data_IF_931119137681
#
_entry.id   IF_931119137681
#
_cell.length_a   1.000
_cell.length_b   1.000
_cell.length_c   1.000
_cell.angle_alpha   90.00
_cell.angle_beta   90.00
_cell.angle_gamma   90.00
#
_symmetry.space_group_name_H-M   'P 1'
#
loop_
_entity.id
_entity.type
_entity.pdbx_description
1 polymer ?
#
# COMPACT_ATOMS: atom_id res chain seq x y z
N UNK A 1 -51.97 -31.07 15.39
CA UNK A 1 -50.69 -30.91 16.16
C UNK A 1 -49.36 -30.86 15.29
N UNK A 2 -49.65 -31.27 13.73
CA UNK A 2 -48.27 -31.35 12.91
C UNK A 2 -48.06 -29.93 12.57
N UNK A 3 -48.80 -29.17 12.19
CA UNK A 3 -49.10 -27.76 11.59
C UNK A 3 -48.45 -26.86 12.58
N UNK A 4 -48.47 -26.95 14.04
CA UNK A 4 -47.64 -25.80 14.92
C UNK A 4 -46.45 -26.36 14.77
N UNK A 5 -45.80 -27.43 14.61
CA UNK A 5 -44.43 -27.87 14.67
C UNK A 5 -43.27 -27.62 13.72
N UNK A 6 -44.14 -27.48 12.54
CA UNK A 6 -43.75 -26.71 11.07
C UNK A 6 -43.78 -25.55 11.29
N UNK A 7 -44.34 -24.89 11.91
CA UNK A 7 -44.24 -23.19 12.13
C UNK A 7 -42.94 -23.06 13.03
N UNK A 8 -42.64 -23.73 13.90
CA UNK A 8 -41.65 -23.42 14.71
C UNK A 8 -40.27 -22.90 14.26
N UNK A 9 -40.00 -24.15 12.99
CA UNK A 9 -38.61 -24.18 12.72
C UNK A 9 -38.02 -23.45 11.83
N UNK A 10 -38.91 -22.41 11.14
CA UNK A 10 -38.73 -21.13 10.14
C UNK A 10 -38.70 -19.59 10.65
N UNK A 11 -38.58 -19.72 11.91
CA UNK A 11 -38.33 -18.44 12.79
C UNK A 11 -36.75 -18.56 12.24
N UNK A 12 -36.70 -17.31 11.58
CA UNK A 12 -35.59 -17.36 11.27
C UNK A 12 -34.87 -15.79 11.96
N UNK A 13 -34.45 -16.32 13.19
CA UNK A 13 -34.14 -14.93 14.20
C UNK A 13 -33.08 -14.54 13.38
N UNK A 14 -33.70 -13.15 12.73
CA UNK A 14 -33.16 -12.04 11.97
C UNK A 14 -32.54 -11.21 13.15
N UNK A 15 -31.24 -11.60 13.93
CA UNK A 15 -30.49 -11.08 14.89
C UNK A 15 -30.50 -9.73 14.20
N UNK A 16 -31.28 -8.39 13.85
CA UNK A 16 -30.96 -7.09 13.52
C UNK A 16 -30.38 -6.37 14.79
N UNK A 17 -28.88 -6.33 14.61
CA UNK A 17 -27.90 -5.61 15.15
C UNK A 17 -27.93 -4.60 14.77
N UNK A 18 -28.80 -3.16 15.23
CA UNK A 18 -28.89 -1.96 14.84
C UNK A 18 -26.94 -1.10 14.73
N UNK A 19 -26.72 -1.19 14.13
CA UNK A 19 -25.36 -0.49 14.00
C UNK A 19 -25.61 0.73 14.35
N UNK A 20 -25.41 0.89 15.90
CA UNK A 20 -25.97 1.96 16.64
C UNK A 20 -24.31 2.99 16.26
N UNK A 21 -23.46 2.56 16.29
CA UNK A 21 -22.15 3.69 16.62
C UNK A 21 -21.69 3.79 15.08
N UNK A 22 -21.21 5.45 14.37
CA UNK A 22 -20.73 5.58 13.35
C UNK A 22 -19.39 4.99 13.05
N UNK A 23 -19.76 4.34 12.13
CA UNK A 23 -18.16 3.65 11.83
C UNK A 23 -17.59 5.12 11.05
N UNK A 24 -16.35 5.19 11.69
CA UNK A 24 -14.93 6.07 10.86
C UNK A 24 -14.04 5.41 10.42
N UNK A 25 -13.50 6.01 9.60
CA UNK A 25 -11.73 5.51 9.26
C UNK A 25 -10.84 6.69 10.02
N UNK A 26 -9.69 7.06 10.10
CA UNK A 26 -9.13 7.44 10.35
C UNK A 26 -8.49 8.52 9.37
N UNK A 27 -8.28 9.64 9.76
CA UNK A 27 -7.87 10.63 8.60
C UNK A 27 -6.59 9.75 8.10
N UNK A 28 -6.31 10.18 7.13
CA UNK A 28 -4.31 10.13 6.89
C UNK A 28 -3.62 11.13 6.31
N UNK A 29 -2.75 11.38 6.89
CA UNK A 29 -2.16 12.59 6.44
C UNK A 29 -0.80 11.90 5.95
N UNK A 30 -0.29 12.73 5.48
CA UNK A 30 0.86 12.26 3.83
C UNK A 30 1.55 13.84 3.59
N UNK A 31 2.49 13.75 3.71
CA UNK A 31 3.91 14.81 3.13
C UNK A 31 5.23 14.00 2.22
N UNK A 32 5.66 14.07 1.00
CA UNK A 32 6.81 13.80 0.62
C UNK A 32 7.41 14.83 -0.34
N UNK A 33 9.06 14.86 -0.48
CA UNK A 33 9.44 15.80 -0.93
C UNK A 33 10.42 14.81 -1.91
N UNK A 34 10.23 15.53 -3.24
CA UNK A 34 10.88 14.71 -3.97
C UNK A 34 12.04 15.72 -4.84
N UNK A 35 13.26 15.45 -4.59
CA UNK A 35 14.64 16.40 -5.96
C UNK A 35 14.93 15.93 -6.74
N UNK A 36 14.85 16.10 -7.90
CA UNK A 36 15.79 15.75 -9.36
C UNK A 36 17.08 16.42 -9.68
N UNK A 37 18.02 15.73 -9.96
CA UNK A 37 19.39 16.31 -9.89
C UNK A 37 20.27 16.07 -11.31
N UNK A 38 20.24 16.86 -12.09
CA UNK A 38 20.83 16.69 -13.20
C UNK A 38 20.21 15.58 -14.43
N UNK A 39 18.79 15.60 -14.51
CA UNK A 39 18.11 14.84 -15.02
C UNK A 39 18.41 13.43 -15.06
N UNK A 40 19.19 12.93 -13.88
CA UNK A 40 19.67 11.43 -14.13
C UNK A 40 19.28 10.91 -12.59
N UNK A 41 19.16 11.46 -11.80
CA UNK A 41 18.65 11.48 -10.35
C UNK A 41 17.81 11.88 -9.71
N UNK A 42 16.84 11.39 -9.40
CA UNK A 42 15.40 11.35 -8.39
C UNK A 42 15.73 10.91 -7.28
N UNK A 43 15.55 11.41 -6.06
CA UNK A 43 14.86 11.20 -4.77
C UNK A 43 14.10 11.65 -4.46
N UNK A 44 13.38 10.88 -3.72
CA UNK A 44 11.87 10.89 -3.41
C UNK A 44 11.88 9.96 -1.41
N UNK A 45 11.51 10.92 -0.91
CA UNK A 45 10.89 11.05 0.51
C UNK A 45 9.79 11.17 0.80
N UNK A 46 9.02 9.80 1.62
CA UNK A 46 7.16 10.47 1.98
C UNK A 46 7.20 9.57 3.59
N UNK A 47 6.70 10.21 4.02
CA UNK A 47 5.69 10.33 5.65
C UNK A 47 4.56 10.74 5.32
N UNK A 48 3.73 8.92 6.12
CA UNK A 48 2.70 8.93 6.10
C UNK A 48 2.19 8.79 7.50
N UNK A 49 1.22 9.34 8.28
CA UNK A 49 0.80 9.25 9.52
C UNK A 49 -1.16 8.86 9.25
N UNK A 50 -1.29 7.85 10.22
CA UNK A 50 -2.98 7.51 10.35
C UNK A 50 -3.08 7.55 11.90
N UNK A 51 -3.60 8.59 11.98
CA UNK A 51 -4.46 8.28 13.87
C UNK A 51 -5.15 6.81 14.13
N UNK A 52 -5.12 5.78 14.06
CA UNK A 52 -5.98 4.46 14.24
C UNK A 52 -6.71 4.60 15.48
N UNK A 53 -5.64 5.10 16.97
CA UNK A 53 -6.38 5.57 18.08
C UNK A 53 -7.28 6.26 18.16
N UNK A 54 -8.00 7.39 16.94
CA UNK A 54 -9.49 7.73 17.15
C UNK A 54 -10.22 6.89 16.17
N UNK A 55 -10.04 6.41 15.45
CA UNK A 55 -11.03 5.55 14.90
C UNK A 55 -12.20 4.57 15.59
N UNK A 56 -13.43 4.58 15.10
CA UNK A 56 -14.96 4.20 16.26
C UNK A 56 -14.85 3.15 15.20
N UNK A 57 -15.03 2.46 15.68
CA UNK A 57 -15.38 0.76 15.34
C UNK A 57 -15.97 0.11 16.23
N UNK A 58 -17.43 -0.19 15.97
CA UNK A 58 -18.26 -1.12 16.97
C UNK A 58 -17.58 -2.62 16.76
N UNK A 59 -16.83 -2.81 18.13
CA UNK A 59 -16.56 -4.30 18.05
C UNK A 59 -17.77 -5.24 17.94
N UNK A 60 -17.26 -5.60 17.39
CA UNK A 60 -18.56 -7.01 16.75
C UNK A 60 -18.55 -8.20 17.74
N UNK A 61 -17.88 -8.76 18.49
CA UNK A 61 -17.55 -9.34 19.49
C UNK A 61 -17.66 -9.06 20.73
N UNK A 62 -17.76 -7.95 21.43
CA UNK A 62 -17.78 -7.43 22.99
C UNK A 62 -16.92 -7.77 23.81
N UNK A 63 -15.98 -8.41 23.34
CA UNK A 63 -14.63 -8.75 24.27
C UNK A 63 -13.69 -8.70 23.19
N UNK A 64 -12.92 -7.56 22.93
CA UNK A 64 -11.62 -8.04 22.58
C UNK A 64 -10.61 -6.86 23.37
N UNK A 65 -10.78 -7.46 24.39
CA UNK A 65 -9.12 -6.85 25.21
C UNK A 65 -7.89 -7.52 24.53
N UNK A 66 -7.92 -8.11 23.39
CA UNK A 66 -6.56 -8.33 22.94
C UNK A 66 -6.37 -7.62 21.74
N UNK A 67 -7.24 -6.58 21.01
CA UNK A 67 -7.10 -5.84 19.92
C UNK A 67 -6.86 -4.57 20.57
N UNK A 68 -5.96 -3.90 20.02
CA UNK A 68 -6.18 -2.39 20.27
C UNK A 68 -5.59 -1.80 19.03
N UNK A 69 -6.43 -0.82 18.59
CA UNK A 69 -5.90 0.27 17.30
C UNK A 69 -4.96 1.30 17.92
N UNK A 70 -3.67 1.48 17.39
CA UNK A 70 -2.87 2.25 17.24
C UNK A 70 -2.21 2.90 16.33
N UNK A 71 -1.68 4.51 16.88
CA UNK A 71 -1.34 4.84 15.31
C UNK A 71 -0.53 4.63 14.35
N UNK A 72 -0.28 4.29 12.90
CA UNK A 72 0.22 4.04 12.03
C UNK A 72 1.09 5.16 11.55
N UNK A 73 2.40 5.18 11.46
CA UNK A 73 3.44 5.36 10.65
C UNK A 73 4.48 4.96 9.93
N UNK A 74 4.26 5.59 8.48
CA UNK A 74 4.87 5.51 7.40
C UNK A 74 6.07 6.30 6.80
N UNK A 75 7.70 5.33 6.82
CA UNK A 75 8.23 6.14 6.16
C UNK A 75 8.69 5.59 5.04
N UNK A 76 9.20 6.15 3.72
CA UNK A 76 9.64 5.51 2.35
C UNK A 76 10.56 6.63 1.67
N UNK A 77 11.50 5.69 1.63
CA UNK A 77 12.46 6.58 0.19
C UNK A 77 12.60 5.62 -0.49
N UNK A 78 12.89 6.34 -1.66
CA UNK A 78 13.14 6.16 -3.00
C UNK A 78 14.57 6.75 -3.83
N UNK A 79 15.00 6.65 -4.85
CA UNK A 79 15.64 6.47 -5.54
C UNK A 79 15.68 5.56 -7.00
N UNK A 80 15.95 6.58 -7.68
CA UNK A 80 15.90 6.52 -9.07
C UNK A 80 16.62 6.99 -10.13
N UNK A 81 17.88 6.33 -10.91
CA UNK A 81 18.59 6.69 -12.21
C UNK A 81 18.31 6.03 -13.38
N UNK A 82 19.29 7.45 -13.86
CA UNK A 82 18.89 6.99 -15.83
C UNK A 82 19.79 7.65 -16.12
N UNK A 83 21.05 6.81 -16.04
CA UNK A 83 22.15 7.41 -16.82
C UNK A 83 22.55 8.43 -17.87
N UNK A 84 21.95 8.39 -18.85
CA UNK A 84 21.61 9.12 -20.08
C UNK A 84 20.28 8.69 -21.60
N UNK A 85 19.55 9.39 -21.22
CA UNK A 85 18.44 9.50 -22.14
C UNK A 85 18.90 9.81 -23.49
N UNK A 86 19.66 9.77 -24.12
CA UNK A 86 20.21 10.01 -25.46
C UNK A 86 21.32 9.07 -25.96
N UNK A 87 21.82 8.01 -24.78
CA UNK A 87 22.55 7.12 -25.09
C UNK A 87 21.93 5.64 -25.34
N UNK A 88 22.89 4.21 -25.68
CA UNK A 88 22.25 3.61 -25.99
C UNK A 88 21.38 2.75 -25.26
N UNK A 89 20.74 1.79 -25.58
CA UNK A 89 19.37 1.26 -25.09
C UNK A 89 19.59 1.34 -22.94
N UNK A 90 20.68 0.45 -22.85
CA UNK A 90 20.87 0.46 -21.01
C UNK A 90 21.05 1.54 -20.63
N UNK A 91 21.34 2.76 -21.20
CA UNK A 91 21.59 4.10 -21.02
C UNK A 91 20.67 4.44 -20.44
N UNK A 92 19.14 4.40 -21.82
CA UNK A 92 18.13 5.21 -21.26
C UNK A 92 17.09 4.23 -20.62
N UNK A 93 17.82 3.26 -19.75
CA UNK A 93 17.03 2.58 -19.04
C UNK A 93 16.65 3.05 -17.25
N UNK A 94 15.55 3.24 -16.70
CA UNK A 94 15.27 3.57 -15.29
C UNK A 94 15.67 2.81 -14.31
N UNK A 95 16.38 2.71 -13.53
CA UNK A 95 17.20 2.06 -12.43
C UNK A 95 16.45 2.67 -11.26
N UNK A 96 15.96 2.09 -10.16
CA UNK A 96 14.94 2.45 -8.86
C UNK A 96 15.43 1.22 -8.21
N UNK A 97 15.54 2.14 -6.47
CA UNK A 97 15.76 1.36 -5.12
C UNK A 97 15.13 2.25 -4.54
N UNK A 98 14.51 1.97 -3.71
CA UNK A 98 13.76 2.08 -2.74
C UNK A 98 12.92 1.15 -1.53
N UNK A 99 12.26 1.78 -0.59
CA UNK A 99 12.41 0.95 0.46
C UNK A 99 11.67 1.98 1.85
N UNK A 100 10.91 0.68 3.04
CA UNK A 100 9.75 1.91 3.72
C UNK A 100 9.84 0.97 5.03
N UNK A 101 10.07 2.01 5.84
CA UNK A 101 9.37 1.38 7.06
C UNK A 101 7.60 1.25 7.23
N UNK A 102 7.24 1.20 8.31
CA UNK A 102 6.30 1.10 8.82
C UNK A 102 5.77 0.11 9.80
N UNK A 103 5.28 1.02 11.11
CA UNK A 103 4.62 0.05 11.93
C UNK A 103 3.00 -0.15 11.39
N UNK A 104 2.46 -1.19 12.40
CA UNK A 104 1.09 -1.57 11.94
C UNK A 104 -0.03 -0.51 13.11
N UNK A 105 -1.33 -0.99 12.53
CA UNK A 105 -2.07 0.10 13.16
C UNK A 105 -2.82 -0.81 14.22
N UNK A 106 -2.46 -1.84 14.04
CA UNK A 106 -3.35 -3.32 14.79
C UNK A 106 -2.03 -3.75 15.75
N UNK A 107 -2.57 -3.64 17.34
CA UNK A 107 -1.48 -4.48 18.49
C UNK A 107 -2.38 -5.47 19.26
N UNK A 108 -1.73 -6.64 18.76
CA UNK A 108 -2.05 -7.78 19.05
C UNK A 108 -1.31 -8.42 20.46
N UNK A 109 -2.19 -8.57 21.61
CA UNK A 109 -1.38 -9.09 23.08
C UNK A 109 -0.26 -8.06 23.50
N UNK A 110 -0.53 -6.47 23.30
CA UNK A 110 0.39 -6.12 23.27
C UNK A 110 1.98 -5.98 22.42
N UNK A 111 1.71 -6.40 21.64
CA UNK A 111 2.49 -6.90 20.64
C UNK A 111 2.68 -5.98 19.62
N UNK A 112 3.12 -5.31 19.44
CA UNK A 112 2.60 -3.99 17.43
C UNK A 112 4.05 -4.62 16.67
N UNK A 113 3.02 -4.77 15.71
CA UNK A 113 3.96 -5.81 14.42
C UNK A 113 4.65 -3.98 13.71
N UNK A 114 5.63 -4.96 13.08
CA UNK A 114 6.85 -3.77 12.20
C UNK A 114 6.76 -4.41 10.83
N UNK A 115 7.06 -3.05 9.83
CA UNK A 115 6.92 -3.97 8.40
C UNK A 115 8.19 -3.13 7.92
N UNK A 116 8.79 -3.86 7.67
CA UNK A 116 10.33 -3.51 6.91
C UNK A 116 10.05 -3.95 4.86
N UNK A 117 10.11 -2.87 4.43
CA UNK A 117 10.06 -3.29 2.66
C UNK A 117 12.02 -3.15 2.15
N UNK A 118 12.32 -3.56 1.39
CA UNK A 118 13.29 -3.13 0.08
C UNK A 118 13.40 -3.47 -1.38
N UNK A 119 12.85 -2.44 -1.95
CA UNK A 119 12.31 -2.81 -3.39
C UNK A 119 13.36 -2.26 -4.30
N UNK A 120 13.37 -2.90 -5.66
CA UNK A 120 14.46 -2.57 -6.66
C UNK A 120 13.57 -2.90 -8.17
N UNK A 121 14.11 -1.39 -8.59
CA UNK A 121 13.08 -1.64 -10.18
C UNK A 121 13.91 -1.41 -11.74
N UNK A 122 13.05 -2.03 -12.41
CA UNK A 122 13.98 -1.52 -13.84
C UNK A 122 12.45 -0.70 -14.86
N UNK A 123 13.33 0.44 -15.28
CA UNK A 123 12.00 0.61 -16.15
C UNK A 123 13.16 0.46 -17.69
N UNK A 124 11.99 0.23 -18.65
CA UNK A 124 12.41 -0.20 -20.06
C UNK A 124 11.82 0.51 -20.87
N UNK A 125 12.28 1.75 -21.69
CA UNK A 125 11.73 2.79 -22.23
C UNK A 125 11.50 1.52 -23.67
N UNK A 126 10.59 2.27 -24.13
CA UNK A 126 9.75 1.48 -25.66
C UNK A 126 9.95 2.75 -26.60
N UNK A 127 10.78 2.61 -27.24
CA UNK A 127 11.52 3.87 -28.67
C UNK A 127 10.51 4.27 -28.91
N UNK A 128 9.25 3.31 -29.97
CA UNK A 128 8.54 3.51 -30.90
C UNK A 128 7.12 3.78 -30.34
N UNK A 129 6.90 3.70 -28.77
CA UNK A 129 5.54 4.22 -28.67
C UNK A 129 5.25 5.38 -26.68
N UNK A 130 6.75 5.80 -26.67
CA UNK A 130 6.92 6.62 -25.54
C UNK A 130 6.34 5.93 -24.39
N UNK A 131 6.43 4.27 -24.27
CA UNK A 131 6.24 3.70 -23.85
C UNK A 131 7.03 3.27 -22.88
N UNK A 132 6.90 2.80 -21.54
CA UNK A 132 7.59 2.50 -20.31
C UNK A 132 7.21 1.08 -19.67
N UNK A 133 7.74 -0.01 -19.78
CA UNK A 133 7.52 -1.32 -19.10
C UNK A 133 8.16 -1.12 -18.17
N UNK A 134 7.85 -1.09 -16.75
CA UNK A 134 8.00 -1.53 -15.37
C UNK A 134 8.53 -2.96 -15.01
N UNK A 135 9.11 -3.09 -14.30
CA UNK A 135 9.50 -4.34 -13.90
C UNK A 135 10.20 -4.01 -12.37
N UNK A 136 9.28 -4.58 -10.96
CA UNK A 136 9.44 -4.40 -9.99
C UNK A 136 9.54 -5.61 -9.20
N UNK A 137 10.89 -5.27 -8.07
CA UNK A 137 10.84 -6.46 -7.33
C UNK A 137 11.05 -5.95 -5.87
N UNK A 138 9.92 -6.58 -4.62
CA UNK A 138 10.05 -6.35 -3.54
C UNK A 138 10.15 -7.11 -2.02
N UNK A 139 11.02 -7.26 -1.59
CA UNK A 139 10.77 -8.11 -0.65
C UNK A 139 10.78 -7.06 0.61
N UNK A 140 9.37 -7.88 1.23
CA UNK A 140 8.46 -7.33 2.60
C UNK A 140 9.01 -8.04 3.68
N UNK A 141 9.31 -7.74 4.95
CA UNK A 141 9.85 -7.97 6.22
C UNK A 141 8.51 -8.25 7.34
N UNK A 142 7.57 -8.85 7.95
CA UNK A 142 6.72 -8.50 9.05
C UNK A 142 6.75 -9.25 9.93
N UNK A 143 7.68 -8.40 11.32
CA UNK A 143 7.53 -8.80 12.54
C UNK A 143 7.18 -8.39 13.78
N UNK A 144 6.59 -8.77 14.86
CA UNK A 144 6.52 -8.07 16.17
C UNK A 144 7.94 -8.00 17.21
N UNK A 145 7.56 -6.61 17.74
CA UNK A 145 9.01 -6.28 18.16
C UNK A 145 9.64 -7.55 19.56
N UNK A 146 8.82 -8.38 19.86
CA UNK A 146 8.77 -9.35 20.85
C UNK A 146 9.23 -10.53 20.44
N UNK A 147 9.20 -11.02 19.39
CA UNK A 147 9.16 -12.56 18.66
C UNK A 147 7.73 -13.28 18.95
N UNK A 148 6.89 -12.61 19.83
CA UNK A 148 6.06 -13.56 19.87
C UNK A 148 4.84 -13.63 19.01
N UNK A 149 5.05 -13.13 17.94
CA UNK A 149 3.89 -13.38 16.58
C UNK A 149 4.74 -13.76 15.56
N UNK A 150 4.12 -14.51 14.85
CA UNK A 150 4.68 -15.14 13.65
C UNK A 150 5.33 -14.18 12.67
N UNK A 151 6.61 -14.59 12.43
CA UNK A 151 7.48 -13.55 11.28
C UNK A 151 6.86 -13.97 9.66
N UNK A 152 6.18 -12.99 9.16
CA UNK A 152 5.95 -13.45 8.01
C UNK A 152 7.01 -12.56 6.59
N UNK A 153 8.06 -13.19 5.75
CA UNK A 153 8.62 -12.30 4.81
C UNK A 153 7.90 -13.15 3.05
N UNK A 154 7.79 -11.92 2.67
CA UNK A 154 7.23 -12.38 1.39
C UNK A 154 8.41 -11.54 0.04
N UNK A 155 7.60 -12.16 -0.86
CA UNK A 155 8.70 -11.29 -2.24
C UNK A 155 7.49 -10.97 -2.89
N UNK A 156 7.61 -9.73 -3.55
CA UNK A 156 6.47 -9.08 -4.22
C UNK A 156 7.15 -8.99 -5.72
N UNK A 157 6.23 -9.77 -7.00
CA UNK A 157 6.86 -9.14 -8.42
C UNK A 157 5.74 -8.19 -9.42
N UNK A 158 5.82 -7.13 -9.33
CA UNK A 158 5.53 -6.47 -10.36
C UNK A 158 5.68 -5.93 -11.42
N UNK A 159 4.71 -6.12 -12.87
CA UNK A 159 4.79 -5.75 -13.89
C UNK A 159 3.85 -4.67 -14.10
N UNK A 160 4.26 -3.19 -14.33
CA UNK A 160 3.37 -2.48 -15.38
C UNK A 160 4.09 -1.59 -16.20
N UNK A 161 2.90 -1.44 -17.11
CA UNK A 161 2.78 -0.44 -18.10
C UNK A 161 2.52 0.91 -18.17
N UNK A 162 3.16 1.76 -18.71
CA UNK A 162 2.97 3.45 -18.77
C UNK A 162 2.87 3.70 -19.77
N UNK A 163 1.65 4.00 -20.11
CA UNK A 163 1.73 4.55 -21.73
C UNK A 163 1.52 5.92 -21.76
N UNK A 164 2.15 6.71 -22.20
CA UNK A 164 2.26 8.49 -22.70
C UNK A 164 1.99 8.69 -23.80
N UNK A 165 0.74 9.35 -23.84
CA UNK A 165 0.40 9.89 -25.16
C UNK A 165 -0.28 11.11 -25.03
N UNK A 166 0.06 11.84 -26.30
CA UNK A 166 -0.03 13.10 -26.60
C UNK A 166 -1.44 13.04 -27.01
N UNK A 167 -2.32 13.77 -26.49
CA UNK A 167 -3.85 14.11 -26.53
C UNK A 167 -3.99 15.55 -27.26
N UNK A 168 -4.60 15.75 -28.44
CA UNK A 168 -5.32 16.76 -28.94
C UNK A 168 -3.83 17.22 -29.93
N UNK A 169 -3.03 16.49 -30.58
CA UNK A 169 -2.43 16.96 -31.45
C UNK A 169 -2.58 17.90 -32.89
N UNK A 170 -2.55 18.90 -33.24
CA UNK A 170 -3.52 19.89 -34.10
C UNK A 170 -2.73 19.11 -35.38
N UNK A 171 -2.84 18.27 -36.31
CA UNK A 171 -2.16 18.45 -37.26
C UNK A 171 -2.38 19.58 -37.90
N UNK A 172 -1.69 20.77 -38.59
CA UNK A 172 -1.04 21.18 -39.78
C UNK A 172 -1.61 20.83 -41.23
N UNK A 173 -2.75 21.11 -41.63
CA UNK A 173 -2.87 20.74 -42.97
C UNK A 173 -1.93 22.26 -43.68
N UNK A 174 -1.33 21.40 -44.29
CA UNK A 174 -0.46 22.87 -45.27
C UNK A 174 -1.30 22.35 -46.83
#
# INVERSE_FOLDING_TARGET
ALSSAASDVYKRQTYEHPLKDNFSLPETWGAGIGFEISRQWMFEVDYTYQPWSKAKFTDYTGESAAQKYVDRTKFAAGLQFTPDWRGGYGKRMNYRIGGYWSNDYLELRGNRLRQYSLSAGLGFPVPTFKTTVNLGFEWVKRAAKNGALIKEDYFNITIGVNFNEMWFHQRKIY
#
